data_IF_106266407585
#
_entry.id   IF_106266407585
#
_cell.length_a   1.000
_cell.length_b   1.000
_cell.length_c   1.000
_cell.angle_alpha   90.00
_cell.angle_beta   90.00
_cell.angle_gamma   90.00
#
_symmetry.space_group_name_H-M   'P 1'
#
loop_
_entity.id
_entity.type
_entity.pdbx_description
1 polymer ?
#
# COMPACT_ATOMS: atom_id res chain seq x y z
N UNK A 1 50.80 38.65 -18.99
CA UNK A 1 49.36 38.84 -18.66
C UNK A 1 48.51 38.29 -18.65
N UNK A 2 48.13 37.30 -16.92
CA UNK A 2 46.81 37.10 -17.01
C UNK A 2 45.88 38.15 -16.09
N UNK A 3 44.82 38.00 -16.61
CA UNK A 3 44.21 38.24 -15.13
C UNK A 3 43.30 37.46 -14.25
N UNK A 4 43.06 37.90 -12.80
CA UNK A 4 42.70 37.12 -12.04
C UNK A 4 41.18 37.38 -11.88
N UNK A 5 41.16 36.12 -10.75
CA UNK A 5 40.37 35.76 -10.15
C UNK A 5 38.47 36.37 -10.27
N UNK A 6 38.11 35.26 -10.75
CA UNK A 6 36.86 34.82 -10.82
C UNK A 6 36.12 34.68 -9.54
N UNK A 7 35.80 35.21 -8.32
CA UNK A 7 35.69 34.97 -7.07
C UNK A 7 33.84 34.24 -6.93
N UNK A 8 34.00 33.23 -6.87
CA UNK A 8 32.84 32.66 -6.70
C UNK A 8 31.95 32.22 -5.34
N UNK A 9 31.83 33.60 -4.90
CA UNK A 9 30.99 33.02 -4.03
C UNK A 9 29.52 32.50 -3.74
N UNK A 10 30.10 31.62 -3.76
CA UNK A 10 28.71 30.17 -3.34
C UNK A 10 27.31 30.66 -2.60
N UNK A 11 26.46 31.96 -2.91
CA UNK A 11 25.40 31.86 -2.39
C UNK A 11 24.73 30.61 -2.03
N UNK A 12 24.54 30.31 -0.43
CA UNK A 12 24.09 29.53 0.06
C UNK A 12 22.32 29.60 -0.11
N UNK A 13 22.29 28.80 -0.41
CA UNK A 13 20.72 28.85 -0.69
C UNK A 13 19.97 28.44 0.62
N UNK A 14 18.97 28.73 0.83
CA UNK A 14 18.56 28.61 1.91
C UNK A 14 17.95 27.17 2.46
N UNK A 15 18.19 26.58 3.52
CA UNK A 15 18.10 25.12 3.62
C UNK A 15 16.63 25.75 4.18
N UNK A 16 15.49 25.44 3.23
CA UNK A 16 13.91 25.46 3.65
C UNK A 16 13.99 23.66 4.29
N UNK A 17 13.86 23.77 5.17
CA UNK A 17 13.28 22.50 6.09
C UNK A 17 11.61 22.35 5.23
N UNK A 18 12.07 21.33 4.73
CA UNK A 18 11.27 20.62 3.55
C UNK A 18 10.16 19.88 4.59
N UNK A 19 9.24 20.36 5.30
CA UNK A 19 7.95 19.78 6.03
C UNK A 19 7.07 18.58 4.89
N UNK A 20 7.48 17.36 5.17
CA UNK A 20 6.78 16.83 4.22
C UNK A 20 5.35 16.98 4.07
N UNK A 21 5.25 17.49 2.86
CA UNK A 21 4.44 18.32 2.35
C UNK A 21 3.27 16.81 1.88
N UNK A 22 2.20 16.70 2.57
CA UNK A 22 1.24 15.47 2.11
C UNK A 22 0.74 16.10 1.03
N UNK A 23 1.21 15.17 -0.25
CA UNK A 23 0.79 15.46 -1.47
C UNK A 23 -0.65 15.23 -1.76
N UNK A 24 -1.38 14.07 -1.26
CA UNK A 24 -2.90 13.59 -0.89
C UNK A 24 -3.16 13.39 0.73
N UNK A 25 -4.68 14.27 1.01
CA UNK A 25 -5.18 13.43 2.19
C UNK A 25 -5.32 12.52 2.08
N UNK A 26 -5.19 11.50 2.80
CA UNK A 26 -5.60 9.93 2.83
C UNK A 26 -7.39 10.35 2.69
N UNK A 27 -8.08 9.53 2.13
CA UNK A 27 -9.67 9.58 1.66
C UNK A 27 -9.53 8.70 3.06
N UNK A 28 -10.69 9.42 4.03
CA UNK A 28 -10.74 8.76 4.83
C UNK A 28 -12.36 7.23 4.72
N UNK A 29 -12.76 7.77 3.33
CA UNK A 29 -13.56 7.01 3.17
C UNK A 29 -13.56 5.64 2.18
N UNK A 30 -12.23 5.80 1.41
CA UNK A 30 -12.03 4.79 0.91
C UNK A 30 -11.55 3.16 1.53
N UNK A 31 -12.62 2.59 0.35
CA UNK A 31 -12.67 1.00 0.98
C UNK A 31 -11.15 -0.19 0.01
N UNK A 32 -10.53 -0.63 0.55
CA UNK A 32 -9.74 -1.53 0.27
C UNK A 32 -10.67 -2.90 0.56
N UNK A 33 -11.03 -3.42 -0.78
CA UNK A 33 -11.63 -4.91 -0.74
C UNK A 33 -10.90 -6.08 -1.08
N UNK A 34 -10.65 -6.79 0.34
CA UNK A 34 -10.09 -8.27 -0.39
C UNK A 34 -11.21 -9.31 -0.35
N UNK A 35 -11.32 -10.01 -1.60
CA UNK A 35 -12.67 -11.08 -1.69
C UNK A 35 -11.67 -12.28 -1.48
N UNK A 36 -11.53 -13.13 -0.41
CA UNK A 36 -11.19 -14.19 -0.16
C UNK A 36 -11.55 -15.80 0.30
N UNK A 37 -12.92 -15.79 -0.01
CA UNK A 37 -13.50 -16.74 -0.05
C UNK A 37 -13.62 -17.20 -1.61
N UNK A 38 -14.14 -18.72 -1.60
CA UNK A 38 -13.80 -19.67 -2.74
C UNK A 38 -14.82 -19.55 -3.56
N UNK A 39 -15.15 -19.74 -4.55
CA UNK A 39 -15.46 -19.53 -5.81
C UNK A 39 -16.75 -18.25 -5.65
N UNK A 40 -16.28 -16.94 -5.14
CA UNK A 40 -16.88 -15.47 -5.30
C UNK A 40 -16.51 -15.13 -6.52
N UNK A 41 -17.56 -14.44 -7.24
CA UNK A 41 -17.42 -13.89 -8.66
C UNK A 41 -17.67 -12.11 -8.83
N UNK A 42 -16.74 -11.47 -8.87
CA UNK A 42 -16.67 -10.14 -9.26
C UNK A 42 -17.08 -9.44 -10.42
N UNK A 43 -17.85 -8.86 -10.29
CA UNK A 43 -18.60 -7.86 -11.34
C UNK A 43 -19.24 -6.31 -11.21
N UNK A 44 -19.30 -5.79 -12.28
CA UNK A 44 -20.02 -4.75 -12.26
C UNK A 44 -20.88 -3.98 -12.60
N UNK A 45 -22.04 -3.67 -12.13
CA UNK A 45 -22.80 -3.22 -12.37
C UNK A 45 -23.75 -1.81 -12.39
N UNK A 46 -23.47 -0.71 -13.79
CA UNK A 46 -23.51 0.47 -14.04
C UNK A 46 -22.46 0.81 -12.85
N UNK A 47 -22.42 1.83 -11.69
CA UNK A 47 -21.29 2.26 -10.75
C UNK A 47 -20.88 1.58 -9.68
N UNK A 48 -21.68 -0.12 -9.41
CA UNK A 48 -21.56 -0.48 -8.40
C UNK A 48 -20.06 -1.70 -8.95
N UNK A 49 -19.44 -2.47 -7.77
CA UNK A 49 -18.83 -3.85 -7.90
C UNK A 49 -19.79 -4.10 -7.30
N UNK A 50 -20.34 -5.36 -7.67
CA UNK A 50 -20.92 -6.79 -7.24
C UNK A 50 -20.64 -8.02 -6.56
N UNK A 51 -20.32 -8.04 -5.82
CA UNK A 51 -19.40 -9.59 -5.20
C UNK A 51 -21.04 -10.58 -5.09
N UNK A 52 -20.81 -12.16 -5.63
CA UNK A 52 -21.54 -12.39 -5.52
C UNK A 52 -20.81 -14.12 -5.08
N UNK A 53 -22.09 -15.02 -4.26
CA UNK A 53 -21.07 -16.25 -4.38
C UNK A 53 -21.74 -17.35 -5.61
N UNK A 54 -21.29 -18.36 -5.56
CA UNK A 54 -21.71 -19.49 -6.26
C UNK A 54 -22.73 -19.60 -6.87
N UNK A 55 -24.07 -19.31 -5.58
CA UNK A 55 -25.06 -18.98 -5.98
C UNK A 55 -25.44 -17.93 -7.14
N UNK A 56 -24.84 -16.66 -6.93
CA UNK A 56 -25.46 -15.91 -7.79
C UNK A 56 -26.14 -15.04 -7.00
N UNK A 57 -26.15 -15.38 -5.29
CA UNK A 57 -26.36 -14.40 -4.62
C UNK A 57 -25.89 -13.32 -4.28
N UNK A 58 -25.97 -11.48 -4.41
CA UNK A 58 -24.85 -10.50 -4.02
C UNK A 58 -25.19 -10.76 -2.51
N UNK A 59 -23.79 -10.83 -2.25
CA UNK A 59 -22.74 -10.74 -0.88
C UNK A 59 -22.94 -9.55 -0.72
N UNK A 60 -22.45 -8.72 -1.26
CA UNK A 60 -21.62 -7.10 -1.34
C UNK A 60 -22.19 -6.62 -2.52
N UNK A 61 -22.67 -5.33 -2.32
CA UNK A 61 -22.12 -4.12 -2.70
C UNK A 61 -21.40 -2.85 -2.79
N UNK A 62 -21.00 -2.13 -3.36
CA UNK A 62 -19.54 -1.41 -3.08
C UNK A 62 -19.85 -0.18 -4.41
N UNK A 63 -20.41 0.62 -4.08
CA UNK A 63 -20.10 2.07 -5.00
C UNK A 63 -18.46 2.50 -5.52
N UNK A 64 -18.49 2.04 -6.71
CA UNK A 64 -17.02 2.16 -7.50
C UNK A 64 -16.16 3.67 -7.19
N UNK A 65 -17.26 4.47 -6.82
CA UNK A 65 -16.43 5.83 -6.28
C UNK A 65 -15.71 5.82 -4.62
N UNK A 66 -16.71 4.78 -4.22
CA UNK A 66 -15.73 4.77 -2.55
C UNK A 66 -14.73 3.39 -2.60
N UNK A 67 -14.00 2.78 -3.74
CA UNK A 67 -13.22 2.11 -4.10
C UNK A 67 -11.99 2.37 -4.14
N UNK A 68 -10.82 2.46 -3.18
CA UNK A 68 -9.39 2.40 -3.58
C UNK A 68 -8.66 1.51 -4.15
N UNK A 69 -8.95 -0.12 -3.52
CA UNK A 69 -8.39 -1.29 -4.28
C UNK A 69 -8.98 -2.44 -4.22
N UNK A 70 -9.20 -3.65 -5.03
CA UNK A 70 -9.09 -4.60 -5.09
C UNK A 70 -8.16 -5.87 -5.32
N UNK A 71 -8.63 -6.92 -4.09
CA UNK A 71 -7.70 -8.05 -4.04
C UNK A 71 -8.38 -9.19 -4.07
N UNK A 72 -7.94 -10.15 -4.74
CA UNK A 72 -8.61 -11.05 -5.55
C UNK A 72 -7.83 -12.19 -4.57
N UNK A 73 -8.10 -12.95 -3.49
CA UNK A 73 -7.31 -14.06 -3.25
C UNK A 73 -7.95 -15.62 -3.46
N UNK A 74 -7.17 -16.59 -3.99
CA UNK A 74 -7.49 -17.94 -4.69
C UNK A 74 -8.21 -18.02 -5.64
N UNK A 75 -9.09 -18.44 -5.85
CA UNK A 75 -9.75 -18.95 -6.81
C UNK A 75 -11.22 -18.06 -7.03
N UNK A 76 -11.39 -17.10 -6.99
CA UNK A 76 -11.96 -15.64 -6.91
C UNK A 76 -11.74 -15.23 -8.60
N UNK A 77 -13.24 -15.12 -9.25
CA UNK A 77 -13.47 -15.00 -10.84
C UNK A 77 -13.35 -13.05 -10.89
N UNK A 78 -13.11 -12.75 -11.82
CA UNK A 78 -13.74 -11.50 -12.23
C UNK A 78 -13.88 -11.01 -13.58
N UNK A 79 -14.82 -10.75 -13.82
CA UNK A 79 -15.79 -10.65 -15.41
C UNK A 79 -14.61 -9.15 -16.01
N UNK A 80 -14.25 -9.08 -17.25
CA UNK A 80 -13.99 -8.57 -18.14
C UNK A 80 -14.05 -6.88 -18.33
N UNK A 81 -15.77 -6.93 -17.63
CA UNK A 81 -16.15 -5.47 -17.76
C UNK A 81 -15.89 -5.05 -16.61
N UNK A 82 -15.59 -5.82 -15.30
CA UNK A 82 -15.01 -5.60 -14.57
C UNK A 82 -13.44 -4.85 -13.96
N UNK A 83 -12.84 -5.44 -14.55
CA UNK A 83 -11.84 -4.89 -14.95
C UNK A 83 -11.24 -3.80 -15.55
N UNK A 84 -12.45 -3.64 -16.66
CA UNK A 84 -12.20 -2.17 -18.00
C UNK A 84 -12.96 -1.28 -16.69
N UNK A 85 -14.08 -1.33 -16.10
CA UNK A 85 -14.74 -0.54 -14.76
C UNK A 85 -13.90 -0.07 -14.34
N UNK A 86 -12.89 -0.23 -13.36
CA UNK A 86 -11.90 -0.35 -12.65
C UNK A 86 -10.81 0.24 -13.06
N UNK A 87 -10.13 0.05 -13.83
CA UNK A 87 -8.66 0.45 -14.63
C UNK A 87 -9.55 2.02 -15.54
N UNK A 88 -10.77 2.68 -15.74
CA UNK A 88 -11.30 3.62 -16.21
C UNK A 88 -11.16 4.03 -14.37
N UNK A 89 -11.49 3.93 -13.41
CA UNK A 89 -11.65 4.40 -12.14
C UNK A 89 -10.31 4.90 -11.75
N UNK A 90 -9.57 4.09 -12.59
CA UNK A 90 -7.68 4.29 -11.83
C UNK A 90 -7.57 3.31 -10.32
N UNK A 91 -8.77 1.97 -10.36
CA UNK A 91 -8.55 1.39 -9.46
C UNK A 91 -7.57 0.24 -9.03
N UNK A 92 -6.98 -0.47 -8.55
CA UNK A 92 -5.79 -1.17 -8.68
C UNK A 92 -6.01 -2.84 -8.47
N UNK A 93 -5.82 -4.00 -9.27
CA UNK A 93 -6.72 -4.87 -9.10
C UNK A 93 -5.41 -5.62 -8.70
N UNK A 94 -5.25 -6.78 -7.39
CA UNK A 94 -4.37 -7.40 -7.19
C UNK A 94 -4.31 -8.62 -7.00
N UNK A 95 -4.19 -9.47 -7.25
CA UNK A 95 -4.46 -11.26 -7.65
C UNK A 95 -3.39 -11.53 -6.45
N UNK A 96 -3.70 -12.63 -5.75
CA UNK A 96 -3.33 -13.26 -4.41
C UNK A 96 -3.19 -14.70 -4.45
N UNK A 97 -2.25 -15.36 -4.07
CA UNK A 97 -2.63 -17.07 -3.96
C UNK A 97 -3.62 -17.53 -3.21
N UNK A 98 -3.76 -18.04 -2.63
CA UNK A 98 -4.40 -18.73 -1.14
C UNK A 98 -3.47 -18.19 0.41
N UNK A 99 -2.41 -18.33 -0.15
CA UNK A 99 -1.27 -17.92 1.17
C UNK A 99 -0.67 -16.58 1.03
N UNK A 100 -1.49 -15.42 0.14
CA UNK A 100 -1.45 -14.38 0.28
C UNK A 100 -0.14 -13.67 -0.72
N UNK A 101 0.57 -14.23 -1.16
CA UNK A 101 1.34 -13.98 -2.18
C UNK A 101 1.10 -13.49 -3.43
N UNK A 102 1.56 -12.20 -3.69
CA UNK A 102 1.37 -11.34 -5.10
C UNK A 102 1.51 -12.60 -6.23
N UNK A 103 0.26 -12.73 -7.02
CA UNK A 103 0.47 -13.32 -8.24
C UNK A 103 0.95 -12.35 -9.55
N UNK A 104 0.10 -11.55 -9.53
CA UNK A 104 0.04 -10.36 -10.55
C UNK A 104 -0.92 -9.09 -10.25
N UNK A 105 -0.67 -7.89 -11.01
CA UNK A 105 -1.17 -7.02 -10.61
C UNK A 105 -2.03 -6.33 -11.45
N UNK A 106 -3.09 -5.89 -11.67
CA UNK A 106 -3.54 -4.59 -12.90
C UNK A 106 -3.22 -3.55 -12.28
N UNK A 107 -2.15 -2.64 -12.63
CA UNK A 107 -2.19 -1.52 -12.36
C UNK A 107 -2.73 -0.08 -13.54
N UNK A 108 -3.83 0.41 -13.56
CA UNK A 108 -3.96 1.10 -14.33
C UNK A 108 -3.10 2.27 -15.09
N UNK A 109 -3.76 2.53 -16.27
CA UNK A 109 -2.57 3.10 -17.44
C UNK A 109 -2.76 4.69 -16.29
N UNK A 110 -1.48 5.35 -16.06
CA UNK A 110 -1.02 6.63 -15.71
C UNK A 110 -1.80 6.77 -14.18
N UNK A 111 -1.90 5.62 -13.33
CA UNK A 111 -2.06 5.53 -11.90
C UNK A 111 -0.72 6.33 -11.28
N UNK A 112 0.39 6.62 -11.56
CA UNK A 112 1.47 7.46 -10.98
C UNK A 112 2.43 8.10 -12.35
N UNK A 113 2.38 9.41 -11.99
CA UNK A 113 3.12 10.11 -13.08
C UNK A 113 4.39 9.39 -13.64
N UNK A 114 4.92 10.01 -14.57
CA UNK A 114 6.96 8.92 -15.41
C UNK A 114 7.59 9.46 -14.35
N UNK A 115 7.27 11.26 -14.13
CA UNK A 115 7.87 12.10 -13.22
C UNK A 115 8.65 11.27 -11.84
N UNK A 116 7.40 11.02 -11.04
CA UNK A 116 7.38 9.88 -9.76
C UNK A 116 8.28 9.11 -9.82
N UNK A 117 7.91 7.88 -11.10
CA UNK A 117 8.88 6.75 -11.28
C UNK A 117 10.43 7.19 -11.49
N UNK A 118 10.20 8.05 -12.18
CA UNK A 118 11.58 8.33 -12.40
C UNK A 118 12.52 8.97 -11.37
N UNK A 119 11.83 9.71 -10.98
CA UNK A 119 12.52 10.14 -9.76
C UNK A 119 13.15 9.06 -8.44
N UNK A 120 11.78 8.38 -8.36
CA UNK A 120 11.76 6.88 -7.45
C UNK A 120 13.44 6.16 -7.70
N UNK A 121 13.20 6.13 -9.39
CA UNK A 121 14.30 5.09 -9.76
C UNK A 121 15.67 5.57 -9.37
N UNK A 122 16.13 6.92 -9.50
CA UNK A 122 17.29 7.59 -9.45
C UNK A 122 17.53 8.02 -8.03
N UNK A 123 16.55 8.20 -7.01
CA UNK A 123 16.79 8.27 -5.53
C UNK A 123 17.10 6.83 -4.93
N UNK A 124 16.67 5.82 -5.79
CA UNK A 124 16.57 4.52 -5.09
C UNK A 124 18.14 3.64 -5.73
N UNK A 125 18.87 4.86 -6.45
CA UNK A 125 20.25 4.00 -7.20
C UNK A 125 21.24 4.51 -5.93
N UNK A 126 20.51 5.55 -4.75
CA UNK A 126 22.06 5.59 -3.78
C UNK A 126 21.54 4.97 -2.51
N UNK A 127 22.95 3.93 -2.41
CA UNK A 127 23.23 3.11 -1.24
C UNK A 127 22.27 3.86 0.01
N UNK A 128 22.69 4.97 0.71
CA UNK A 128 22.20 5.86 1.67
C UNK A 128 20.42 5.92 1.77
N UNK A 129 20.16 6.25 0.35
CA UNK A 129 18.80 6.47 0.90
C UNK A 129 17.88 5.36 0.60
N UNK A 130 18.56 4.17 0.40
CA UNK A 130 17.80 2.75 0.98
C UNK A 130 17.74 2.43 2.20
N UNK A 131 19.25 2.30 2.40
CA UNK A 131 19.28 2.10 3.84
C UNK A 131 18.15 3.02 5.03
N UNK A 132 17.83 4.28 4.80
CA UNK A 132 17.22 5.26 5.46
C UNK A 132 16.08 4.43 5.07
N UNK A 133 15.32 4.54 4.03
CA UNK A 133 13.85 3.79 3.34
C UNK A 133 14.13 2.61 4.58
N UNK A 134 14.92 1.58 4.13
CA UNK A 134 14.84 0.38 4.89
C UNK A 134 14.67 0.73 6.30
N UNK A 135 15.23 0.93 6.98
CA UNK A 135 15.05 0.99 8.85
C UNK A 135 14.14 1.46 8.77
N UNK A 136 13.25 3.28 8.18
CA UNK A 136 11.67 3.22 8.34
C UNK A 136 11.08 2.14 7.80
N UNK A 137 10.93 1.41 7.12
CA UNK A 137 9.86 0.71 6.87
C UNK A 137 9.43 -0.70 7.44
N UNK A 138 10.87 -1.02 8.05
CA UNK A 138 11.26 -1.89 9.23
C UNK A 138 10.65 -1.58 10.43
N UNK A 139 11.08 -0.58 10.90
CA UNK A 139 10.44 0.18 12.15
C UNK A 139 9.05 0.14 12.28
N UNK A 140 8.91 0.83 10.96
CA UNK A 140 7.18 0.56 11.50
C UNK A 140 6.60 -0.78 10.94
N UNK A 141 7.12 -1.49 10.78
CA UNK A 141 6.55 -3.08 10.28
C UNK A 141 6.54 -3.55 12.10
N UNK A 142 7.51 -3.29 12.39
CA UNK A 142 7.81 -3.61 14.08
C UNK A 142 6.90 -3.24 14.57
N UNK A 143 6.71 -2.14 15.09
CA UNK A 143 5.78 -1.40 15.73
C UNK A 143 3.90 -1.31 15.58
N UNK A 144 4.54 -1.95 14.07
CA UNK A 144 2.52 -2.51 13.65
C UNK A 144 2.10 -3.70 14.12
N UNK A 145 3.33 -4.55 13.94
CA UNK A 145 3.07 -5.88 14.07
C UNK A 145 3.04 -5.82 16.03
N UNK A 146 3.44 -5.62 16.74
CA UNK A 146 3.80 -5.05 18.42
C UNK A 146 2.51 -4.91 18.35
N UNK A 147 1.58 -3.65 17.66
CA UNK A 147 0.45 -2.99 18.76
C UNK A 147 -0.44 -3.74 17.91
N UNK A 148 -0.36 -4.73 17.15
CA UNK A 148 -1.66 -6.09 16.69
C UNK A 148 -0.91 -7.20 17.63
N UNK A 149 -0.15 -7.34 18.33
CA UNK A 149 0.24 -8.36 19.06
C UNK A 149 -0.32 -7.90 20.79
N UNK A 150 -0.18 -6.52 21.18
CA UNK A 150 -0.70 -5.85 22.13
C UNK A 150 -2.39 -5.66 21.82
N UNK A 151 -2.71 -5.68 21.00
CA UNK A 151 -4.20 -5.68 20.87
C UNK A 151 -5.03 -6.95 20.73
N UNK A 152 -4.57 -8.02 20.79
CA UNK A 152 -4.78 -8.93 20.77
C UNK A 152 -4.66 -10.62 21.91
N UNK A 153 -3.56 -10.10 22.39
CA UNK A 153 -3.07 -11.02 23.59
C UNK A 153 -4.12 -10.96 24.34
N UNK A 154 -5.30 -11.03 24.99
CA UNK A 154 -6.23 -11.09 25.63
C UNK A 154 -7.00 -12.42 24.88
N UNK A 155 -6.84 -12.75 22.89
CA UNK A 155 -7.41 -13.88 22.88
C UNK A 155 -6.51 -15.13 22.55
N UNK A 156 -5.26 -15.05 23.71
CA UNK A 156 -3.89 -15.84 23.32
C UNK A 156 -3.57 -16.58 24.71
N UNK A 157 -3.12 -18.14 24.73
CA UNK A 157 -3.32 -18.47 26.09
C UNK A 157 -2.36 -17.79 26.94
N UNK A 158 -2.55 -17.87 28.30
CA UNK A 158 -1.99 -16.87 28.96
C UNK A 158 -0.08 -16.89 29.05
N UNK A 159 0.63 -18.30 28.94
CA UNK A 159 1.73 -18.38 28.46
C UNK A 159 2.41 -17.88 27.14
N UNK A 160 1.34 -18.17 26.22
CA UNK A 160 2.24 -17.85 24.62
C UNK A 160 1.87 -15.75 24.77
N UNK A 161 1.08 -15.44 25.52
CA UNK A 161 0.70 -13.79 25.86
C UNK A 161 1.57 -13.09 26.38
N UNK A 162 2.12 -14.09 27.49
CA UNK A 162 3.87 -13.14 28.33
C UNK A 162 4.95 -13.53 27.59
N UNK A 163 5.02 -14.35 26.62
CA UNK A 163 6.13 -14.65 26.06
C UNK A 163 6.25 -13.52 25.13
N UNK A 164 5.64 -13.22 24.07
CA UNK A 164 5.02 -12.31 23.15
C UNK A 164 4.84 -10.68 23.89
N UNK A 165 4.71 -10.12 24.89
CA UNK A 165 4.21 -9.27 25.40
C UNK A 165 5.74 -8.61 26.08
N UNK A 166 6.87 -9.87 26.46
CA UNK A 166 7.75 -10.09 26.83
C UNK A 166 9.14 -9.38 25.16
N UNK A 167 8.93 -10.05 24.18
CA UNK A 167 9.25 -10.06 22.91
C UNK A 167 8.88 -8.77 22.28
N UNK A 168 7.85 -8.28 22.26
CA UNK A 168 6.78 -6.72 21.84
C UNK A 168 7.90 -5.50 22.52
N UNK A 169 8.27 -5.92 23.90
CA UNK A 169 8.72 -4.93 24.71
C UNK A 169 10.17 -4.82 24.27
N UNK A 170 10.86 -6.01 24.11
CA UNK A 170 12.38 -5.87 23.97
C UNK A 170 12.55 -5.63 22.63
N UNK A 171 11.88 -5.75 21.04
CA UNK A 171 11.99 -4.87 19.94
C UNK A 171 11.32 -3.48 19.77
N UNK A 172 10.84 -2.89 20.95
CA UNK A 172 10.75 -1.85 20.99
C UNK A 172 12.07 -0.52 21.88
N UNK A 173 13.06 -1.51 22.04
CA UNK A 173 14.11 -0.64 22.61
C UNK A 173 15.20 -0.42 21.61
N UNK A 174 15.30 -1.70 20.90
CA UNK A 174 16.04 -2.31 19.52
C UNK A 174 16.10 -1.13 18.23
#
# INVERSE_FOLDING_TARGET
CLPDEVNHQRAQAPTEELTPRRIWPPRDDGIHIVAQQEGLKVGVRGMEVRITDKNGTASKTIPLANLESLSLLGSVQISTQAIHALADMKIPIAFLSPAGRLVAMIDPLDSVSAEVRRSQIRKLDREEICLELARALVSSKIMNQRTLLLRNHNSLPANVAADLMKEARNAARA
#
